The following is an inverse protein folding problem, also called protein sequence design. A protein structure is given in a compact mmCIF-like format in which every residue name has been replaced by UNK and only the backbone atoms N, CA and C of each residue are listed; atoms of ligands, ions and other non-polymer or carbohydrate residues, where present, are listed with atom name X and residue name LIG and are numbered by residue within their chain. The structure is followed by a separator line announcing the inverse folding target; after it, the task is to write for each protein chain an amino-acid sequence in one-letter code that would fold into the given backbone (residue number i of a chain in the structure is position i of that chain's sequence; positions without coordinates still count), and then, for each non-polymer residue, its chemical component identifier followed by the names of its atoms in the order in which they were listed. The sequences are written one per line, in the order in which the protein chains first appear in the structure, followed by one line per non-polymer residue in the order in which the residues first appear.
data_IF_767913240525
#
_entry.id   IF_767913240525
#
_cell.length_a   1.000
_cell.length_b   1.000
_cell.length_c   1.000
_cell.angle_alpha   90.00
_cell.angle_beta   90.00
_cell.angle_gamma   90.00
#
_symmetry.space_group_name_H-M   'P 1'
#
loop_
_entity.id
_entity.type
_entity.pdbx_description
1 polymer ?
#
# COMPACT_ATOMS: atom_id res chain seq x y z
N UNK A 1 8.96 -1.74 22.74
CA UNK A 1 8.49 -2.65 21.56
C UNK A 1 8.67 -1.73 19.94
N UNK A 2 9.00 -2.84 19.43
CA UNK A 2 9.54 -2.49 18.21
C UNK A 2 7.86 -2.73 17.05
N UNK A 3 7.80 -1.30 16.74
CA UNK A 3 6.90 -0.47 15.83
C UNK A 3 6.01 -1.77 14.82
N UNK A 4 4.99 -1.94 14.53
CA UNK A 4 4.56 -3.21 13.64
C UNK A 4 4.33 -2.71 12.43
N UNK A 5 4.44 -3.01 11.31
CA UNK A 5 4.48 -1.95 9.90
C UNK A 5 3.42 -3.12 8.98
N UNK A 6 2.75 -1.99 8.88
CA UNK A 6 2.15 -2.78 7.25
C UNK A 6 1.50 -2.16 6.37
N UNK A 7 2.26 -2.91 5.26
CA UNK A 7 2.31 -2.65 3.77
C UNK A 7 1.17 -2.67 3.14
N UNK A 8 0.72 -1.82 1.92
CA UNK A 8 -0.32 -2.62 1.36
C UNK A 8 0.63 -2.22 -0.45
N UNK A 9 -0.07 -3.49 -1.06
CA UNK A 9 0.20 -3.94 -2.59
C UNK A 9 -1.02 -4.02 -3.77
N UNK A 10 -0.90 -3.25 -4.78
CA UNK A 10 -2.33 -3.93 -5.58
C UNK A 10 -2.08 -2.91 -7.00
N UNK A 11 -3.50 -3.42 -7.61
CA UNK A 11 -3.22 -2.77 -8.91
C UNK A 11 -3.45 -1.05 -9.12
N UNK A 12 -2.88 -0.75 -10.20
CA UNK A 12 -3.29 0.46 -10.40
C UNK A 12 -4.34 1.10 -10.82
N UNK A 13 -5.07 0.28 -11.36
CA UNK A 13 -6.54 0.45 -12.27
C UNK A 13 -7.37 -0.77 -11.54
N UNK A 14 -8.08 -0.04 -10.83
CA UNK A 14 -9.38 -1.03 -10.23
C UNK A 14 -10.38 -0.69 -10.50
N UNK A 15 -11.12 -1.68 -11.68
CA UNK A 15 -12.06 -2.01 -12.62
C UNK A 15 -13.57 -1.06 -11.52
N UNK A 16 -14.07 -0.22 -12.18
CA UNK A 16 -15.48 0.57 -11.44
C UNK A 16 -16.44 -0.13 -10.61
N UNK A 17 -16.56 -1.52 -10.94
CA UNK A 17 -17.34 -2.54 -10.77
C UNK A 17 -16.92 -3.26 -9.43
N UNK A 18 -15.87 -2.67 -9.03
CA UNK A 18 -15.01 -3.61 -7.85
C UNK A 18 -14.28 -2.59 -7.18
N UNK A 19 -14.47 -1.29 -7.40
CA UNK A 19 -13.90 0.00 -6.51
C UNK A 19 -14.80 -0.10 -5.19
N UNK A 20 -15.87 -0.25 -4.86
CA UNK A 20 -16.59 -0.06 -3.59
C UNK A 20 -16.19 -1.51 -2.75
N UNK A 21 -16.15 -2.87 -3.58
CA UNK A 21 -15.34 -4.11 -2.76
C UNK A 21 -13.86 -4.21 -2.39
N UNK A 22 -13.25 -3.21 -3.50
CA UNK A 22 -11.81 -2.97 -2.56
C UNK A 22 -11.53 -2.09 -1.73
N UNK A 23 -12.52 -1.10 -1.78
CA UNK A 23 -12.67 -0.12 -0.23
C UNK A 23 -13.41 -0.73 0.56
N UNK A 24 -14.08 -1.49 1.14
CA UNK A 24 -14.84 -2.04 2.25
C UNK A 24 -13.12 -3.40 2.67
N UNK A 25 -12.81 -4.14 1.62
CA UNK A 25 -12.13 -5.04 1.36
C UNK A 25 -10.50 -4.31 2.36
N UNK A 26 -10.04 -3.59 1.87
CA UNK A 26 -9.04 -2.03 3.00
C UNK A 26 -9.24 -1.96 4.21
N UNK A 27 -10.60 -1.48 3.88
CA UNK A 27 -11.14 -0.50 5.29
C UNK A 27 -11.26 -1.79 6.27
N UNK A 28 -11.62 -2.84 6.11
CA UNK A 28 -11.63 -4.38 7.03
C UNK A 28 -10.05 -4.89 7.34
N UNK A 29 -9.16 -4.92 6.22
CA UNK A 29 -8.13 -5.39 6.83
C UNK A 29 -7.15 -4.55 7.45
N UNK A 30 -7.51 -2.64 7.17
CA UNK A 30 -6.80 -2.22 8.22
C UNK A 30 -7.27 -2.00 9.76
N UNK A 31 -8.19 -2.06 9.60
CA UNK A 31 -8.82 -2.25 11.29
C UNK A 31 -8.87 -3.78 11.56
N UNK A 32 -8.33 -4.70 11.58
CA UNK A 32 -7.60 -5.67 11.67
C UNK A 32 -6.24 -5.84 11.84
N UNK A 33 -5.63 -5.01 11.25
CA UNK A 33 -4.14 -4.48 11.70
C UNK A 33 -3.95 -3.67 12.98
N UNK A 34 -4.70 -2.45 12.27
CA UNK A 34 -5.13 -1.62 14.23
C UNK A 34 -5.22 -2.50 15.39
N UNK A 35 -6.30 -3.44 15.33
CA UNK A 35 -6.62 -4.52 16.48
C UNK A 35 -5.30 -5.21 16.54
N UNK A 36 -4.86 -5.76 16.06
CA UNK A 36 -3.65 -6.39 15.63
C UNK A 36 -2.32 -5.91 16.51
N UNK A 37 -2.60 -4.67 16.39
CA UNK A 37 -1.35 -3.50 17.28
C UNK A 37 -0.15 -2.49 16.21
N UNK A 38 -1.01 -2.89 15.03
CA UNK A 38 -0.18 -2.18 13.87
C UNK A 38 -0.03 -0.81 14.01
N UNK A 39 0.63 0.13 14.17
CA UNK A 39 0.48 1.51 14.22
C UNK A 39 1.92 2.40 13.41
N UNK A 40 2.34 1.52 12.76
CA UNK A 40 2.23 2.15 11.00
C UNK A 40 1.79 1.71 9.55
N UNK A 41 1.98 2.28 8.85
CA UNK A 41 1.37 1.88 7.78
C UNK A 41 2.71 2.49 6.56
N UNK A 42 2.65 1.59 5.25
CA UNK A 42 3.43 2.37 4.34
C UNK A 42 2.45 1.93 2.68
N UNK A 43 2.82 3.04 2.32
CA UNK A 43 2.04 2.69 0.53
C UNK A 43 2.91 3.44 -0.18
N UNK A 44 3.13 2.81 -1.53
CA UNK A 44 4.14 3.69 -2.23
C UNK A 44 3.41 4.55 -3.28
N UNK A 45 1.87 5.00 -2.75
CA UNK A 45 1.38 5.56 -3.39
C UNK A 45 1.24 5.60 -4.87
N UNK A 46 1.52 4.93 -5.43
CA UNK A 46 0.85 3.71 -6.91
C UNK A 46 -0.43 4.34 -7.01
N UNK A 47 -1.16 4.80 -8.20
CA UNK A 47 -2.30 4.91 -8.57
C UNK A 47 -3.52 3.88 -7.72
N UNK A 48 -4.87 3.88 -7.51
CA UNK A 48 -5.37 2.70 -7.27
C UNK A 48 -5.85 2.28 -5.86
N UNK A 49 -5.06 1.05 -5.74
CA UNK A 49 -5.15 -0.08 -4.52
C UNK A 49 -4.50 1.05 -3.45
N UNK A 50 -3.22 1.25 -3.74
CA UNK A 50 -2.11 1.76 -2.53
C UNK A 50 -2.54 3.70 -2.41
N UNK A 51 -2.97 4.36 -2.90
CA UNK A 51 -3.19 5.49 -2.80
C UNK A 51 -4.76 5.26 -1.78
N UNK A 52 -5.84 4.33 -2.49
CA UNK A 52 -7.21 4.48 -1.57
C UNK A 52 -6.61 4.24 0.20
N UNK A 53 -5.96 2.80 -0.23
CA UNK A 53 -5.13 2.77 1.29
C UNK A 53 -4.86 3.92 1.91
N UNK A 54 -3.84 3.96 1.53
CA UNK A 54 -3.34 5.82 2.15
C UNK A 54 -4.36 6.68 2.65
N UNK A 55 -5.16 7.05 2.06
CA UNK A 55 -6.66 7.67 2.14
C UNK A 55 -7.53 7.05 3.38
N UNK A 56 -7.57 5.53 3.45
CA UNK A 56 -8.11 5.37 4.47
C UNK A 56 -7.77 5.16 6.01
N UNK A 57 -5.73 5.28 6.11
CA UNK A 57 -5.33 5.10 6.86
C UNK A 57 -5.06 6.54 7.92
N UNK A 58 -5.38 7.25 6.67
CA UNK A 58 -5.25 8.42 7.20
C UNK A 58 -6.63 9.08 7.73
N UNK A 59 -7.64 8.86 7.48
CA UNK A 59 -9.23 8.77 7.97
C UNK A 59 -8.85 8.39 9.25
N UNK A 60 -8.76 7.17 9.27
CA UNK A 60 -8.22 6.82 10.75
C UNK A 60 -7.38 7.68 11.62
N UNK A 61 -6.53 7.81 11.20
CA UNK A 61 -5.19 8.50 11.70
C UNK A 61 -6.08 9.78 12.46
N UNK A 62 -7.30 10.63 12.19
CA UNK A 62 -7.96 11.66 12.82
C UNK A 62 -8.45 10.93 13.73
N UNK A 63 -8.46 9.62 14.02
CA UNK A 63 -9.60 8.92 15.28
C UNK A 63 -8.55 8.49 16.34
N UNK A 64 -7.22 7.88 15.77
CA UNK A 64 -6.53 7.75 16.53
C UNK A 64 -5.07 7.98 15.70
N UNK A 65 -4.26 8.86 17.14
CA UNK A 65 -3.21 9.72 16.28
C UNK A 65 -1.73 9.19 16.42
N UNK A 66 -2.10 7.86 17.39
CA UNK A 66 -0.75 7.10 16.99
C UNK A 66 -0.41 6.18 15.79
N UNK A 67 -1.60 6.00 14.93
CA UNK A 67 -1.68 5.69 13.10
C UNK A 67 -0.69 6.33 12.77
N UNK A 68 0.23 6.25 11.62
CA UNK A 68 1.01 6.63 11.11
C UNK A 68 1.36 6.08 9.64
N UNK A 69 1.19 6.84 8.67
CA UNK A 69 1.24 6.56 7.60
C UNK A 69 3.04 6.97 7.23
N UNK A 70 3.93 6.33 6.30
CA UNK A 70 4.98 6.65 5.51
C UNK A 70 4.89 6.54 4.34
N UNK A 71 5.43 6.77 3.31
CA UNK A 71 5.46 6.93 1.42
C UNK A 71 6.40 6.33 1.38
N UNK A 72 6.92 5.66 0.56
CA UNK A 72 7.91 4.96 0.29
C UNK A 72 7.79 4.91 -1.62
N UNK A 73 8.37 5.71 -2.09
CA UNK A 73 8.01 6.23 -3.58
C UNK A 73 9.53 6.18 -4.11
N UNK A 74 9.21 5.50 -5.51
CA UNK A 74 10.48 4.59 -6.35
C UNK A 74 11.56 6.16 -7.17
N UNK A 75 10.66 7.14 -6.72
CA UNK A 75 12.07 8.18 -7.70
C UNK A 75 11.41 9.45 -7.22
N UNK A 76 12.70 10.20 -7.16
CA UNK A 76 12.50 11.80 -7.16
C UNK A 76 10.95 12.42 -7.84
N UNK A 77 11.42 12.27 -9.51
CA UNK A 77 10.34 13.13 -10.54
C UNK A 77 8.94 12.48 -10.02
N UNK A 78 8.71 10.89 -9.71
CA UNK A 78 7.27 10.39 -9.18
C UNK A 78 6.82 11.09 -8.09
N UNK A 79 7.55 11.65 -6.67
CA UNK A 79 7.22 12.58 -5.82
C UNK A 79 6.58 13.75 -6.53
N UNK A 80 7.42 14.52 -6.84
CA UNK A 80 7.06 15.64 -7.85
C UNK A 80 5.91 15.51 -8.57
N UNK A 81 5.34 14.39 -9.67
CA UNK A 81 4.22 14.12 -10.35
C UNK A 81 3.33 14.02 -9.42
N UNK A 82 3.24 13.68 -8.32
CA UNK A 82 1.95 13.66 -7.35
C UNK A 82 1.81 14.73 -6.52
N UNK A 83 3.16 15.94 -6.11
CA UNK A 83 2.51 16.82 -5.42
C UNK A 83 1.33 17.74 -6.43
N UNK A 84 1.66 17.62 -7.35
CA UNK A 84 0.88 18.45 -9.10
C UNK A 84 -0.53 17.97 -8.98
N UNK A 85 -0.78 17.03 -8.40
CA UNK A 85 -2.71 16.52 -7.82
C UNK A 85 -2.56 16.97 -6.59
N UNK A 86 -3.58 17.43 -5.91
CA UNK A 86 -3.56 18.23 -4.74
C UNK A 86 -4.40 17.15 -4.14
N UNK A 87 -4.77 16.11 -4.24
CA UNK A 87 -5.71 14.91 -3.72
C UNK A 87 -4.19 13.97 -2.86
N UNK A 88 -3.41 13.87 -3.77
CA UNK A 88 -1.96 13.17 -3.41
C UNK A 88 -0.90 13.88 -2.57
N UNK A 89 -1.11 15.22 -2.88
CA UNK A 89 0.04 16.59 -1.97
C UNK A 89 -0.79 16.36 -0.47
N UNK A 90 -1.96 16.30 -0.48
CA UNK A 90 -2.28 16.88 0.95
C UNK A 90 -2.24 15.38 1.42
N UNK A 91 -2.41 14.39 1.21
CA UNK A 91 -2.39 13.16 1.34
C UNK A 91 -0.53 12.79 2.20
N UNK A 92 0.45 13.37 1.33
CA UNK A 92 1.99 13.44 1.13
C UNK A 92 2.02 14.36 2.21
N UNK A 93 1.59 15.29 2.60
CA UNK A 93 2.25 16.80 4.02
C UNK A 93 1.41 15.76 5.16
N UNK A 94 0.20 14.60 5.00
CA UNK A 94 -0.19 14.14 6.67
C UNK A 94 0.63 13.05 6.37
N UNK A 95 1.89 12.28 5.40
CA UNK A 95 2.56 11.44 6.03
C UNK A 95 3.49 11.56 7.00
N UNK A 96 4.04 11.03 7.77
CA UNK A 96 5.02 10.98 9.08
C UNK A 96 6.59 10.94 8.38
N UNK A 97 6.29 10.04 7.33
CA UNK A 97 7.91 10.09 6.54
C UNK A 97 7.52 9.90 4.94
N UNK A 98 8.45 10.72 4.14
CA UNK A 98 8.77 10.21 2.61
C UNK A 98 10.10 9.45 2.51
N UNK A 99 9.93 8.50 1.78
CA UNK A 99 11.15 7.73 1.37
C UNK A 99 11.26 7.93 -0.25
N UNK A 100 12.37 8.60 -0.77
CA UNK A 100 12.56 8.23 -1.93
C UNK A 100 13.85 7.51 -2.52
N UNK A 101 13.13 6.25 -2.81
CA UNK A 101 14.43 5.17 -2.84
C UNK A 101 15.61 5.44 -4.40
N UNK A 102 15.56 6.22 -5.25
CA UNK A 102 16.16 6.47 -6.29
C UNK A 102 16.10 7.97 -6.31
N UNK A 103 17.31 8.40 -6.86
CA UNK A 103 17.44 10.17 -7.31
C UNK A 103 16.47 9.83 -8.98
N UNK A 104 16.45 9.23 -9.68
CA UNK A 104 16.48 8.70 -11.10
C UNK A 104 16.12 7.78 -11.33
N UNK A 105 15.11 7.74 -12.59
CA UNK A 105 14.26 6.75 -13.28
C UNK A 105 15.38 5.56 -13.35
N UNK A 106 14.85 4.58 -13.31
CA UNK A 106 15.83 3.00 -13.59
C UNK A 106 14.91 2.22 -13.66
N UNK A 107 15.58 1.21 -14.90
CA UNK A 107 14.44 -0.07 -15.28
C UNK A 107 13.99 -0.87 -13.93
N UNK A 108 14.93 -0.93 -12.95
CA UNK A 108 14.82 -1.65 -11.59
C UNK A 108 13.93 -1.01 -10.28
N UNK A 109 13.43 0.60 -10.48
CA UNK A 109 13.28 1.10 -9.31
C UNK A 109 12.01 0.89 -8.75
N UNK A 110 10.89 0.53 -9.47
CA UNK A 110 9.79 -0.04 -8.79
C UNK A 110 10.27 -1.60 -8.17
N UNK A 111 10.63 -2.24 -8.51
CA UNK A 111 11.13 -3.64 -7.76
C UNK A 111 12.17 -3.26 -6.79
N UNK A 112 13.07 -1.89 -6.90
CA UNK A 112 13.65 -1.64 -5.37
C UNK A 112 12.57 -1.62 -4.89
N UNK A 113 11.75 -0.49 -4.57
CA UNK A 113 10.62 0.17 -4.17
C UNK A 113 9.99 -0.81 -3.25
N UNK A 114 9.11 -1.98 -4.09
CA UNK A 114 8.65 -2.46 -3.50
C UNK A 114 8.77 -3.77 -2.66
N UNK A 115 10.21 -4.14 -2.64
CA UNK A 115 11.46 -4.95 -1.58
C UNK A 115 11.39 -3.91 -0.54
N UNK A 116 12.10 -3.10 -0.61
CA UNK A 116 11.91 -2.40 0.67
C UNK A 116 10.53 -2.16 1.26
N UNK A 117 9.59 -1.89 0.47
CA UNK A 117 8.30 -2.07 1.39
C UNK A 117 8.04 -3.66 2.08
N UNK A 118 8.32 -5.17 1.23
CA UNK A 118 7.96 -6.01 1.49
C UNK A 118 9.15 -5.93 2.79
N UNK A 119 10.08 -5.55 2.82
CA UNK A 119 11.44 -5.81 3.99
C UNK A 119 10.90 -4.93 5.27
N UNK A 120 10.75 -4.63 5.13
CA UNK A 120 10.18 -2.86 5.76
C UNK A 120 8.86 -3.54 6.77
N UNK A 121 7.72 -4.36 6.09
CA UNK A 121 6.45 -4.68 6.96
C UNK A 121 6.79 -5.96 7.53
N UNK A 122 6.15 -6.20 8.60
CA UNK A 122 5.31 -7.55 9.20
C UNK A 122 4.11 -7.54 8.14
N UNK A 123 3.54 -7.22 7.92
CA UNK A 123 1.96 -7.91 7.14
C UNK A 123 2.09 -7.07 6.04
N UNK A 124 1.85 -7.71 4.92
CA UNK A 124 1.41 -6.91 3.53
C UNK A 124 -0.38 -7.33 3.05
N UNK A 125 -0.63 -6.17 3.02
CA UNK A 125 -2.26 -6.41 1.86
C UNK A 125 -2.22 -5.89 1.14
N UNK A 126 -2.71 -7.30 -0.12
CA UNK A 126 -2.67 -7.08 -1.25
C UNK A 126 -3.93 -7.11 -2.07
N UNK A 127 -3.84 -6.37 -2.94
CA UNK A 127 -5.37 -5.99 -3.40
C UNK A 127 -5.23 -6.91 -4.68
N UNK A 128 -5.63 -8.09 -5.66
CA UNK A 128 -5.19 -8.90 -6.33
C UNK A 128 -6.47 -9.80 -6.83
N UNK A 129 -6.07 -9.49 -8.46
CA UNK A 129 -6.92 -10.31 -9.58
C UNK A 129 -6.78 -11.62 -9.73
N UNK A 130 -5.80 -12.31 -8.99
CA UNK A 130 -4.95 -13.70 -9.75
C UNK A 130 -4.01 -13.71 -10.93
N UNK A 131 -3.97 -12.50 -11.02
CA UNK A 131 -3.11 -12.74 -12.73
C UNK A 131 -1.18 -13.31 -12.48
N UNK A 132 -0.64 -14.13 -13.12
CA UNK A 132 0.15 -14.98 -13.17
C UNK A 132 1.68 -13.95 -13.06
N UNK A 133 1.29 -12.61 -13.80
CA UNK A 133 1.87 -11.26 -14.22
C UNK A 133 2.01 -10.23 -14.05
N UNK A 134 2.92 -9.28 -13.11
CA UNK A 134 2.69 -8.34 -12.44
C UNK A 134 3.80 -7.84 -11.58
N UNK A 135 3.53 -6.41 -11.35
CA UNK A 135 4.33 -5.88 -9.98
C UNK A 135 3.63 -6.56 -8.61
N UNK A 136 2.33 -6.78 -8.62
CA UNK A 136 1.58 -7.29 -7.69
C UNK A 136 2.08 -8.82 -6.97
N UNK A 137 1.44 -9.29 -8.34
CA UNK A 137 1.80 -10.82 -7.79
C UNK A 137 3.57 -10.93 -7.72
N UNK A 138 4.16 -10.29 -8.18
CA UNK A 138 6.00 -10.14 -7.73
C UNK A 138 6.04 -9.58 -6.30
N UNK A 139 5.53 -8.90 -5.98
CA UNK A 139 5.45 -8.40 -4.50
C UNK A 139 4.72 -9.61 -3.63
N UNK A 140 3.49 -10.38 -3.88
CA UNK A 140 3.39 -11.58 -2.92
C UNK A 140 4.02 -12.25 -3.04
N UNK A 141 4.68 -12.81 -4.22
CA UNK A 141 6.41 -13.71 -4.27
C UNK A 141 7.23 -13.66 -3.00
N UNK A 142 7.28 -12.05 -3.06
CA UNK A 142 7.84 -12.11 -1.99
C UNK A 142 7.95 -11.91 -0.66
N UNK A 143 6.49 -11.37 -0.49
CA UNK A 143 6.02 -11.40 0.81
C UNK A 143 5.88 -13.20 1.30
N UNK A 144 5.86 -13.97 1.04
CA UNK A 144 6.16 -15.38 1.03
C UNK A 144 7.36 -16.09 1.22
N UNK A 145 8.39 -15.31 0.35
CA UNK A 145 9.38 -15.87 0.26
C UNK A 145 10.19 -15.45 1.36
N UNK A 146 10.14 -14.02 1.96
CA UNK A 146 10.04 -13.50 3.37
C UNK A 146 9.56 -14.24 4.31
N UNK A 147 8.19 -15.19 4.55
CA UNK A 147 7.69 -15.20 5.42
C UNK A 147 6.98 -14.32 6.30
N UNK A 148 6.52 -13.51 5.48
CA UNK A 148 5.80 -12.18 6.35
C UNK A 148 4.40 -12.39 6.35
N UNK A 149 3.63 -12.11 6.84
CA UNK A 149 1.92 -12.24 7.24
C UNK A 149 1.29 -11.55 5.68
N UNK A 150 0.34 -11.99 4.71
CA UNK A 150 -0.50 -11.62 3.81
C UNK A 150 -1.60 -11.65 3.71
N UNK A 151 -2.27 -10.55 3.90
CA UNK A 151 -3.86 -10.73 3.70
C UNK A 151 -4.45 -9.96 2.23
N UNK A 152 -5.07 -10.71 1.38
CA UNK A 152 -5.52 -10.92 0.36
C UNK A 152 -7.00 -10.35 -0.03
N UNK A 153 -7.17 -9.41 -0.47
CA UNK A 153 -8.20 -8.80 -0.91
C UNK A 153 -8.74 -9.40 -2.18
N UNK A 154 -9.39 -9.95 -2.86
CA UNK A 154 -9.71 -10.92 -4.14
C UNK A 154 -10.19 -9.45 -4.54
N UNK A 155 -10.06 -9.59 -6.40
CA UNK A 155 -10.74 -8.77 -7.30
C UNK A 155 -11.11 -9.28 -8.64
N UNK A 156 -12.38 -9.29 -8.67
CA UNK A 156 -12.92 -9.73 -9.86
C UNK A 156 -13.61 -11.09 -9.47
N UNK A 157 -12.93 -12.18 -8.27
CA UNK A 157 -13.65 -13.09 -7.99
C UNK A 157 -14.78 -12.94 -7.27
N UNK A 158 -15.94 -13.33 -7.84
CA UNK A 158 -17.23 -13.66 -7.09
C UNK A 158 -16.77 -14.91 -6.36
N UNK A 159 -16.06 -15.11 -4.88
CA UNK A 159 -16.43 -16.09 -4.28
C UNK A 159 -17.65 -16.21 -4.22
N UNK A 160 -18.94 -17.04 -4.32
CA UNK A 160 -20.30 -17.36 -3.74
C UNK A 160 -19.89 -18.00 -2.99
N UNK A 161 -20.09 -17.73 -1.56
CA UNK A 161 -20.54 -18.19 -0.60
C UNK A 161 -21.29 -19.06 -0.11
#
# INVERSE_FOLDING_TARGET
MDKKICGVTGHRKIPAEYAEQVKQGLLYEIEKAVADGYTCFISGFSEGAEQLFAEIVLEKAKENPALQLEAILPYRNRYLKLLKDERTKNMLERCSRIEIISENLTSTVYMKRNRCMVNLSDRVIAVYDGRDKGGTVSTIRMVHAQRKELREIPVGLQLTR
#
